data_IF_203173451124
#
_entry.id   IF_203173451124
#
_cell.length_a   1.000
_cell.length_b   1.000
_cell.length_c   1.000
_cell.angle_alpha   90.00
_cell.angle_beta   90.00
_cell.angle_gamma   90.00
#
_symmetry.space_group_name_H-M   'P 1'
#
loop_
_entity.id
_entity.type
_entity.pdbx_description
1 polymer ?
#
# COMPACT_ATOMS: atom_id res chain seq x y z
N UNK A 1 3.36 -13.00 -66.34
CA UNK A 1 4.15 -13.23 -65.14
C UNK A 1 3.58 -12.40 -64.00
N UNK A 2 2.42 -12.98 -63.04
CA UNK A 2 1.94 -12.26 -61.83
C UNK A 2 1.98 -13.72 -60.50
N UNK A 3 2.52 -12.84 -60.18
CA UNK A 3 2.24 -13.96 -58.45
C UNK A 3 3.24 -13.04 -57.69
N UNK A 4 3.01 -12.05 -56.47
CA UNK A 4 3.71 -11.77 -55.05
C UNK A 4 3.24 -10.94 -54.25
N UNK A 5 2.19 -10.23 -53.72
CA UNK A 5 1.76 -9.82 -52.79
C UNK A 5 0.66 -9.95 -52.27
N UNK A 6 0.76 -11.24 -51.26
CA UNK A 6 -0.16 -11.49 -50.24
C UNK A 6 0.91 -12.27 -49.58
N UNK A 7 1.23 -10.87 -48.13
CA UNK A 7 1.05 -11.57 -46.66
C UNK A 7 2.28 -10.61 -46.06
N UNK A 8 1.60 -9.05 -45.95
CA UNK A 8 2.02 -8.56 -44.89
C UNK A 8 0.20 -8.12 -44.03
N UNK A 9 -0.46 -8.73 -44.08
CA UNK A 9 -1.25 -8.58 -42.44
C UNK A 9 -0.98 -9.63 -41.69
N UNK A 10 -0.22 -9.25 -41.12
CA UNK A 10 0.06 -9.80 -39.47
C UNK A 10 -1.15 -9.60 -38.82
N UNK A 11 -1.07 -11.00 -37.73
CA UNK A 11 -2.76 -11.30 -36.98
C UNK A 11 -2.52 -9.93 -36.06
N UNK A 12 -3.17 -9.27 -35.45
CA UNK A 12 -3.26 -8.71 -34.55
C UNK A 12 -3.86 -9.87 -33.59
N UNK A 13 -2.16 -10.50 -32.85
CA UNK A 13 -2.60 -11.70 -31.80
C UNK A 13 -3.24 -10.53 -30.43
N UNK A 14 -4.49 -10.64 -30.41
CA UNK A 14 -5.44 -10.84 -29.24
C UNK A 14 -4.57 -11.45 -28.35
N UNK A 15 -3.95 -10.86 -26.88
CA UNK A 15 -3.73 -11.70 -25.94
C UNK A 15 -4.42 -12.74 -25.37
N UNK A 16 -4.19 -13.79 -25.13
CA UNK A 16 -4.78 -15.17 -24.80
C UNK A 16 -5.28 -14.90 -23.72
N UNK A 17 -6.63 -15.04 -23.36
CA UNK A 17 -7.56 -14.73 -22.46
C UNK A 17 -7.18 -15.79 -21.30
N UNK A 18 -6.26 -16.56 -21.33
CA UNK A 18 -5.79 -17.07 -20.04
C UNK A 18 -4.34 -16.04 -19.38
N UNK A 19 -3.80 -15.37 -20.09
CA UNK A 19 -2.53 -14.53 -19.79
C UNK A 19 -3.58 -13.02 -18.98
N UNK A 20 -4.85 -12.46 -19.35
CA UNK A 20 -5.69 -11.73 -18.56
C UNK A 20 -6.31 -12.08 -17.68
N UNK A 21 -6.42 -13.58 -17.35
CA UNK A 21 -7.43 -14.30 -15.91
C UNK A 21 -5.84 -14.76 -14.47
N UNK A 22 -4.73 -14.95 -15.43
CA UNK A 22 -3.42 -15.07 -14.90
C UNK A 22 -3.55 -13.64 -13.72
N UNK A 23 -3.09 -12.73 -15.13
CA UNK A 23 -3.08 -11.23 -13.96
C UNK A 23 -4.34 -10.83 -13.16
N UNK A 24 -5.39 -11.59 -13.45
CA UNK A 24 -6.42 -11.01 -12.61
C UNK A 24 -6.84 -11.91 -11.88
N UNK A 25 -6.00 -13.28 -11.41
CA UNK A 25 -5.80 -13.70 -10.11
C UNK A 25 -4.80 -13.34 -9.29
N UNK A 26 -3.03 -12.85 -9.95
CA UNK A 26 -2.72 -12.22 -9.12
C UNK A 26 -2.61 -10.75 -8.41
N UNK A 27 -3.67 -10.30 -8.51
CA UNK A 27 -4.46 -9.05 -7.93
C UNK A 27 -5.85 -9.16 -6.64
N UNK A 28 -5.64 -10.42 -6.40
CA UNK A 28 -6.61 -11.27 -5.18
C UNK A 28 -6.49 -10.25 -4.12
N UNK A 29 -7.50 -10.05 -3.16
CA UNK A 29 -7.57 -9.58 -2.38
C UNK A 29 -6.22 -10.15 -1.25
N UNK A 30 -5.22 -9.38 -0.45
CA UNK A 30 -4.70 -10.30 0.54
C UNK A 30 -4.92 -9.48 1.95
N UNK A 31 -4.92 -10.23 2.93
CA UNK A 31 -4.78 -9.91 4.34
C UNK A 31 -3.91 -8.69 4.81
N UNK A 32 -4.68 -8.02 5.86
CA UNK A 32 -4.04 -7.02 6.36
C UNK A 32 -3.06 -7.49 6.93
N UNK A 33 -2.43 -9.00 7.48
CA UNK A 33 -0.83 -9.78 7.78
C UNK A 33 -0.41 -9.22 7.13
N UNK A 34 -0.64 -9.47 5.38
CA UNK A 34 -0.14 -9.18 4.27
C UNK A 34 1.18 -7.44 3.93
N UNK A 35 0.37 -6.85 4.59
CA UNK A 35 0.25 -5.24 4.60
C UNK A 35 0.97 -4.66 5.45
N UNK A 36 1.22 -5.35 6.78
CA UNK A 36 1.53 -5.20 8.43
C UNK A 36 2.87 -5.51 7.85
N UNK A 37 3.35 -6.97 7.57
CA UNK A 37 4.68 -7.29 7.16
C UNK A 37 5.55 -6.32 6.26
N UNK A 38 4.52 -5.92 5.28
CA UNK A 38 5.05 -5.29 4.66
C UNK A 38 5.80 -3.83 4.81
N UNK A 39 4.93 -3.17 5.77
CA UNK A 39 5.02 -1.65 6.27
C UNK A 39 6.65 -1.62 7.27
N UNK A 40 6.29 -2.98 8.54
CA UNK A 40 7.31 -3.26 8.77
C UNK A 40 8.93 -3.40 8.01
N UNK A 41 8.85 -4.27 7.15
CA UNK A 41 9.96 -4.80 6.52
C UNK A 41 10.18 -2.92 5.43
N UNK A 42 9.79 -2.15 5.22
CA UNK A 42 9.62 -1.12 4.58
C UNK A 42 10.10 -0.17 5.46
N UNK A 43 10.04 -0.06 6.46
CA UNK A 43 10.47 0.76 7.54
C UNK A 43 11.73 0.64 7.71
N UNK A 44 12.88 -0.21 7.58
CA UNK A 44 14.10 -0.22 7.51
C UNK A 44 14.42 0.11 8.81
N UNK A 45 13.40 0.73 9.68
CA UNK A 45 13.77 1.24 11.07
C UNK A 45 14.38 -0.13 12.28
N UNK A 46 13.28 -1.37 11.80
CA UNK A 46 13.62 -1.99 13.37
C UNK A 46 14.73 -3.61 12.70
N UNK A 47 14.93 -4.02 14.24
CA UNK A 47 15.96 -5.00 14.11
C UNK A 47 15.42 -6.50 13.19
N UNK A 48 15.54 -7.31 13.07
CA UNK A 48 15.06 -8.96 12.70
C UNK A 48 13.96 -8.98 13.91
N UNK A 49 14.88 -8.54 15.42
CA UNK A 49 13.67 -8.91 16.30
C UNK A 49 12.96 -7.53 16.56
N UNK A 50 13.14 -7.15 16.36
CA UNK A 50 12.42 -5.44 16.43
C UNK A 50 10.71 -5.88 15.77
N UNK A 51 11.31 -6.05 14.33
CA UNK A 51 10.45 -6.75 13.16
C UNK A 51 9.26 -7.65 13.88
N UNK A 52 9.57 -8.67 14.38
CA UNK A 52 9.00 -9.87 14.97
C UNK A 52 8.45 -9.00 16.14
N UNK A 53 8.81 -8.12 17.50
CA UNK A 53 8.08 -8.01 18.63
C UNK A 53 7.01 -6.92 17.72
N UNK A 54 7.41 -6.24 16.84
CA UNK A 54 6.03 -5.29 16.50
C UNK A 54 5.58 -5.97 15.82
N UNK A 55 5.28 -7.02 14.93
CA UNK A 55 4.40 -7.61 14.41
C UNK A 55 3.52 -8.71 15.84
N UNK A 56 3.87 -8.76 16.78
CA UNK A 56 3.16 -9.54 17.61
C UNK A 56 2.30 -8.64 18.42
N UNK A 57 3.20 -7.44 18.70
CA UNK A 57 2.44 -6.59 19.68
C UNK A 57 1.73 -5.85 18.52
N UNK A 58 1.04 -5.59 17.30
CA UNK A 58 0.29 -5.27 16.12
C UNK A 58 -0.80 -6.12 15.99
N UNK A 59 -0.62 -7.09 15.84
CA UNK A 59 -2.14 -8.47 16.15
C UNK A 59 -2.18 -8.27 17.41
N UNK A 60 -1.96 -8.16 18.39
CA UNK A 60 -2.78 -8.15 19.99
C UNK A 60 -3.53 -6.75 19.50
N UNK A 61 -2.41 -5.47 19.84
CA UNK A 61 -3.61 -4.23 20.19
C UNK A 61 -3.65 -3.54 18.94
N UNK A 62 -3.69 -3.54 17.45
CA UNK A 62 -3.93 -2.92 16.19
C UNK A 62 -5.66 -2.65 16.35
N UNK A 63 -5.55 -2.10 16.40
CA UNK A 63 -7.13 -1.37 16.31
C UNK A 63 -7.46 -0.77 14.74
N UNK A 64 -8.85 -1.84 14.28
CA UNK A 64 -9.72 -1.13 13.15
C UNK A 64 -10.20 -0.27 13.35
N UNK A 65 -10.48 1.17 12.34
CA UNK A 65 -11.22 2.40 12.15
C UNK A 65 -12.49 2.10 13.14
N UNK A 66 -12.98 2.71 13.94
CA UNK A 66 -14.48 2.68 14.92
C UNK A 66 -14.55 1.15 15.66
N UNK A 67 -13.87 0.29 15.79
CA UNK A 67 -13.90 -0.62 16.84
C UNK A 67 -14.06 0.11 18.25
N UNK A 68 -15.00 -0.28 19.02
CA UNK A 68 -14.94 0.15 20.31
C UNK A 68 -14.40 -0.89 21.48
N UNK A 69 -13.72 -0.26 21.98
CA UNK A 69 -12.44 -0.44 23.06
C UNK A 69 -12.94 -0.55 24.04
N UNK A 70 -12.95 -2.11 25.32
CA UNK A 70 -13.48 -1.84 26.89
C UNK A 70 -12.18 -1.18 27.32
N UNK A 71 -12.25 -0.62 28.76
CA UNK A 71 -11.42 -0.18 29.65
C UNK A 71 -10.33 -1.18 29.64
N UNK A 72 -10.51 -2.05 30.44
CA UNK A 72 -9.83 -3.29 30.41
C UNK A 72 -8.54 -3.32 29.30
N UNK A 73 -8.80 -3.49 27.92
CA UNK A 73 -8.44 -3.21 26.89
C UNK A 73 -7.58 -2.27 26.48
N UNK A 74 -7.73 -1.20 26.61
CA UNK A 74 -7.09 0.28 26.87
C UNK A 74 -5.98 0.27 27.92
N UNK A 75 -6.29 -0.60 29.21
CA UNK A 75 -5.39 -0.34 29.67
C UNK A 75 -4.03 -1.48 29.72
N UNK A 76 -4.80 -2.46 28.99
CA UNK A 76 -3.74 -3.60 28.59
C UNK A 76 -2.43 -2.97 27.70
N UNK A 77 -3.34 -2.52 26.28
CA UNK A 77 -2.34 -1.45 25.26
C UNK A 77 -1.37 -0.39 26.55
N UNK A 78 -2.14 0.10 27.27
CA UNK A 78 -0.90 1.36 27.65
C UNK A 78 0.18 0.75 28.66
N UNK A 79 -0.42 -0.62 29.13
CA UNK A 79 1.14 -1.16 29.11
C UNK A 79 1.81 -1.73 28.76
N UNK A 80 1.39 -2.58 27.62
CA UNK A 80 2.10 -2.75 26.62
C UNK A 80 3.20 -1.87 25.68
N UNK A 81 2.27 -0.49 25.76
CA UNK A 81 3.16 0.42 24.97
C UNK A 81 4.42 0.86 25.76
N UNK A 82 4.00 1.05 27.10
CA UNK A 82 5.18 1.40 28.02
C UNK A 82 6.82 -0.07 28.28
N UNK A 83 6.08 -1.54 28.15
CA UNK A 83 6.86 -2.26 27.62
C UNK A 83 7.85 -2.10 26.57
N UNK A 84 6.94 -1.73 25.43
CA UNK A 84 7.85 -2.04 24.37
C UNK A 84 8.90 -0.55 23.95
N UNK A 85 8.40 0.91 24.85
CA UNK A 85 8.94 1.82 24.99
C UNK A 85 10.46 1.87 25.26
N UNK A 86 10.53 1.05 26.64
CA UNK A 86 11.63 0.60 27.60
C UNK A 86 12.50 -0.20 27.03
N UNK A 87 12.01 -0.99 25.58
CA UNK A 87 12.60 -2.19 25.36
C UNK A 87 13.25 -1.07 23.63
N UNK A 88 13.03 0.18 23.36
CA UNK A 88 13.07 0.49 21.88
C UNK A 88 15.14 0.30 21.53
N UNK A 89 15.31 0.69 22.44
CA UNK A 89 17.04 0.63 21.77
C UNK A 89 17.86 -0.60 21.48
N UNK A 90 16.97 -1.96 21.90
CA UNK A 90 17.20 -3.33 21.59
C UNK A 90 16.34 -3.52 20.16
N UNK A 91 15.37 -2.55 19.84
CA UNK A 91 14.25 -3.12 18.87
C UNK A 91 14.19 -2.38 17.66
N UNK A 92 15.41 -1.29 17.77
CA UNK A 92 15.67 -0.03 16.35
C UNK A 92 16.86 -0.14 15.96
N UNK A 93 16.97 -0.27 14.88
CA UNK A 93 18.57 -0.28 14.35
C UNK A 93 18.95 1.11 14.41
N UNK A 94 18.55 2.12 14.71
CA UNK A 94 18.90 3.79 15.21
C UNK A 94 17.51 4.40 15.93
N UNK A 95 18.17 5.00 17.13
CA UNK A 95 17.28 5.93 17.57
C UNK A 95 15.88 6.71 16.96
N UNK A 96 14.56 6.60 16.99
CA UNK A 96 13.69 7.28 16.98
C UNK A 96 13.93 9.08 16.79
N UNK A 97 13.34 10.21 15.78
CA UNK A 97 13.36 11.38 16.57
C UNK A 97 12.79 11.57 17.47
N UNK A 98 13.97 12.65 18.74
CA UNK A 98 13.64 12.26 20.07
C UNK A 98 12.24 12.81 20.31
N UNK A 99 11.10 13.05 19.67
CA UNK A 99 9.57 13.13 20.15
C UNK A 99 9.04 11.73 19.78
N UNK A 100 9.25 10.96 19.18
CA UNK A 100 8.47 9.49 18.67
C UNK A 100 9.20 8.21 19.28
N UNK A 101 8.05 8.14 20.25
CA UNK A 101 8.19 6.38 20.66
C UNK A 101 7.91 5.66 19.97
N UNK A 102 8.25 3.96 20.47
CA UNK A 102 8.28 3.01 19.47
C UNK A 102 6.65 2.80 19.18
N UNK A 103 6.16 3.09 20.56
CA UNK A 103 4.77 2.56 20.29
C UNK A 103 3.72 3.65 19.32
N UNK A 104 4.21 4.69 19.37
CA UNK A 104 3.58 5.75 18.51
C UNK A 104 4.06 5.50 17.04
N UNK A 105 5.26 4.84 16.87
CA UNK A 105 5.80 4.24 15.69
C UNK A 105 5.09 2.91 14.99
N UNK A 106 4.92 2.05 15.58
CA UNK A 106 4.27 0.61 15.36
C UNK A 106 2.62 1.30 15.15
N UNK A 107 2.04 2.36 15.99
CA UNK A 107 0.75 2.78 15.30
C UNK A 107 0.63 3.64 13.88
N UNK A 108 1.78 4.02 13.83
CA UNK A 108 2.36 4.39 12.32
C UNK A 108 2.14 3.05 11.24
N UNK A 109 2.79 2.19 11.82
CA UNK A 109 3.51 1.09 10.86
C UNK A 109 1.88 0.59 10.34
N UNK A 110 1.20 0.69 11.35
CA UNK A 110 -0.42 -0.04 11.04
C UNK A 110 -1.16 1.00 10.31
N UNK A 111 -1.43 1.72 10.37
CA UNK A 111 -2.38 3.12 9.50
C UNK A 111 -1.22 2.82 7.98
N UNK A 112 -0.10 3.21 7.70
CA UNK A 112 0.52 2.48 6.57
C UNK A 112 -0.28 1.31 6.19
N UNK A 113 -0.11 -0.02 6.73
CA UNK A 113 -0.58 -1.06 5.99
C UNK A 113 -2.00 -1.18 6.08
N UNK A 114 -2.82 -0.16 6.65
CA UNK A 114 -4.36 -0.25 6.13
C UNK A 114 -4.44 0.90 4.69
N UNK A 115 -3.76 1.66 4.94
CA UNK A 115 -3.90 2.13 3.57
C UNK A 115 -3.47 1.55 2.58
N UNK A 116 -2.35 1.28 2.59
CA UNK A 116 -1.97 -0.14 1.88
C UNK A 116 -3.01 -1.66 1.20
N UNK A 117 -3.60 -1.84 2.06
CA UNK A 117 -5.07 -2.51 2.01
C UNK A 117 -5.91 -1.78 1.08
N UNK A 118 -6.22 -0.70 1.71
CA UNK A 118 -7.55 -0.17 0.95
C UNK A 118 -7.09 0.43 -0.60
N UNK A 119 -5.97 0.83 -0.50
CA UNK A 119 -5.92 1.30 -2.40
C UNK A 119 -5.21 -0.11 -3.17
N UNK A 120 -4.82 -1.20 -2.44
CA UNK A 120 -5.03 -2.35 -3.27
C UNK A 120 -6.38 -3.24 -3.40
N UNK A 121 -7.43 -3.04 -2.40
CA UNK A 121 -8.35 -3.54 -2.35
C UNK A 121 -9.57 -2.73 -3.41
N UNK A 122 -9.19 -1.40 -3.79
CA UNK A 122 -10.16 -0.10 -4.53
C UNK A 122 -9.59 -0.91 -6.14
N UNK A 123 -8.22 -0.83 -6.05
CA UNK A 123 -7.81 -1.37 -7.29
C UNK A 123 -8.44 -2.34 -8.30
N UNK A 124 -8.47 -3.42 -6.74
CA UNK A 124 -9.02 -5.07 -7.81
C UNK A 124 -10.42 -4.82 -7.83
N UNK A 125 -11.38 -3.87 -6.99
CA UNK A 125 -12.48 -3.75 -7.13
C UNK A 125 -12.86 -2.70 -8.90
N UNK A 126 -12.11 -1.87 -9.06
CA UNK A 126 -12.03 -1.27 -10.11
C UNK A 126 -11.58 -1.88 -11.48
N UNK A 127 -11.20 -2.94 -11.19
CA UNK A 127 -10.51 -3.67 -12.31
C UNK A 127 -11.50 -4.56 -13.12
N UNK A 128 -12.90 -4.54 -12.64
CA UNK A 128 -13.78 -5.15 -12.54
C UNK A 128 -14.86 -4.32 -13.95
N UNK A 129 -14.19 -2.73 -13.88
CA UNK A 129 -15.27 -2.00 -15.28
C UNK A 129 -14.38 -0.67 -15.82
N UNK A 130 -13.01 -0.79 -14.95
CA UNK A 130 -12.02 0.07 -15.98
C UNK A 130 -10.80 -0.44 -16.05
N UNK A 131 -9.80 -0.23 -17.19
CA UNK A 131 -8.98 -0.35 -17.67
C UNK A 131 -8.12 0.62 -17.14
N UNK A 132 -8.01 1.82 -16.49
CA UNK A 132 -6.95 2.58 -15.80
C UNK A 132 -7.73 3.21 -14.93
N UNK A 133 -6.42 3.50 -13.65
CA UNK A 133 -6.67 4.78 -12.41
C UNK A 133 -5.70 5.77 -12.81
N UNK A 134 -6.27 6.51 -11.80
CA UNK A 134 -5.75 7.87 -11.77
C UNK A 134 -5.42 8.43 -10.53
N UNK A 135 -4.19 8.70 -10.21
CA UNK A 135 -3.34 9.31 -8.90
C UNK A 135 -4.00 10.41 -8.28
N UNK A 136 -4.82 10.47 -6.97
CA UNK A 136 -5.34 11.59 -6.04
C UNK A 136 -4.51 11.90 -4.91
N UNK A 137 -4.34 13.15 -5.01
CA UNK A 137 -3.58 13.21 -3.36
C UNK A 137 -5.24 13.85 -2.45
N UNK A 138 -4.53 13.43 -1.36
CA UNK A 138 -5.52 14.05 -0.05
C UNK A 138 -5.31 14.89 0.58
N UNK A 139 -4.49 15.79 -0.29
CA UNK A 139 -4.49 17.28 0.23
C UNK A 139 -3.80 17.78 1.67
N UNK A 140 -2.85 16.51 2.34
CA UNK A 140 -2.15 16.90 3.66
C UNK A 140 -1.24 18.35 3.46
N UNK A 141 -0.18 18.82 2.42
CA UNK A 141 0.66 19.46 2.06
C UNK A 141 1.67 18.87 2.37
N UNK A 142 1.75 17.63 2.51
CA UNK A 142 3.19 16.87 2.95
C UNK A 142 3.52 16.06 1.86
N UNK A 143 2.83 15.85 1.14
CA UNK A 143 3.51 15.06 -0.47
C UNK A 143 4.64 15.71 -1.34
N UNK A 144 5.37 14.25 -1.69
CA UNK A 144 6.43 14.91 -2.10
C UNK A 144 6.31 14.84 -3.54
N UNK A 145 7.24 15.40 -4.28
CA UNK A 145 7.12 16.17 -5.66
C UNK A 145 7.07 15.17 -6.15
N UNK A 146 7.04 13.52 -6.77
CA UNK A 146 6.38 12.72 -7.50
C UNK A 146 5.27 12.51 -7.32
N UNK A 147 4.68 12.77 -6.12
CA UNK A 147 2.93 12.61 -5.68
C UNK A 147 2.56 13.74 -6.47
N UNK A 148 2.75 15.30 -5.97
CA UNK A 148 2.38 16.00 -6.42
C UNK A 148 2.35 16.02 -8.28
N UNK A 149 3.49 15.83 -9.21
CA UNK A 149 3.40 15.98 -9.91
C UNK A 149 2.85 14.99 -11.28
N UNK A 150 2.44 13.84 -10.45
CA UNK A 150 1.55 12.57 -10.68
C UNK A 150 0.05 12.72 -10.53
N UNK A 151 -0.33 14.05 -10.18
CA UNK A 151 -1.83 13.99 -9.49
C UNK A 151 -2.74 14.25 -10.79
N UNK A 152 -3.73 13.14 -10.40
CA UNK A 152 -4.68 13.42 -11.78
C UNK A 152 -3.71 12.41 -13.27
N UNK A 153 -2.87 11.89 -13.32
CA UNK A 153 -2.09 10.99 -13.82
C UNK A 153 -2.73 9.63 -14.59
N UNK A 154 -2.83 9.03 -15.08
CA UNK A 154 -3.36 7.52 -15.18
C UNK A 154 -2.13 6.46 -15.52
N UNK A 155 -2.56 5.65 -15.12
CA UNK A 155 -1.74 4.39 -15.48
C UNK A 155 -2.29 3.33 -15.12
N UNK A 156 -1.99 2.11 -15.43
CA UNK A 156 -2.34 1.15 -16.12
C UNK A 156 -3.08 0.35 -14.79
N UNK A 157 -4.16 -0.14 -14.81
CA UNK A 157 -5.61 -0.97 -13.53
C UNK A 157 -4.41 -2.08 -13.13
N UNK A 158 -3.48 -2.96 -14.15
CA UNK A 158 -3.00 -4.15 -13.79
C UNK A 158 -1.70 -3.87 -12.99
N UNK A 159 -1.33 -2.37 -12.80
CA UNK A 159 -0.17 -1.91 -12.14
C UNK A 159 -1.09 -2.21 -10.51
N UNK A 160 0.27 -3.00 -9.64
CA UNK A 160 0.07 -2.69 -8.07
C UNK A 160 0.13 -1.11 -7.57
N UNK A 161 -0.64 -0.64 -7.18
CA UNK A 161 -0.65 0.94 -6.62
C UNK A 161 0.70 1.47 -5.65
N UNK A 162 0.54 0.21 -4.22
CA UNK A 162 1.98 0.34 -3.39
C UNK A 162 3.30 0.12 -4.12
N UNK A 163 2.83 -0.80 -5.03
CA UNK A 163 4.63 -0.65 -6.02
C UNK A 163 4.93 0.38 -6.92
N UNK A 164 4.14 0.71 -7.34
CA UNK A 164 4.44 2.07 -8.11
C UNK A 164 4.69 3.05 -7.17
N UNK A 165 3.91 3.11 -5.97
CA UNK A 165 4.26 4.39 -4.93
C UNK A 165 5.59 3.95 -4.03
N UNK A 166 6.19 2.36 -3.71
CA UNK A 166 6.94 2.34 -3.42
C UNK A 166 8.60 2.19 -4.25
N UNK A 167 8.49 2.63 -5.71
CA UNK A 167 9.82 3.13 -6.42
C UNK A 167 9.88 4.37 -6.60
N UNK A 168 8.58 5.02 -6.14
CA UNK A 168 8.71 6.50 -6.21
C UNK A 168 8.57 7.73 -5.43
N UNK A 169 7.75 7.22 -5.08
CA UNK A 169 7.41 8.09 -3.79
C UNK A 169 8.20 7.95 -2.11
N UNK A 170 8.16 9.48 -1.92
CA UNK A 170 9.22 9.85 -0.78
C UNK A 170 7.98 10.56 0.39
N UNK A 171 7.67 10.62 0.59
CA UNK A 171 5.99 10.76 1.57
C UNK A 171 6.20 10.04 2.86
N UNK A 172 6.83 10.55 3.64
CA UNK A 172 7.13 9.82 5.00
C UNK A 172 5.71 10.27 6.00
N UNK A 173 5.09 9.95 7.10
CA UNK A 173 5.73 8.27 7.32
C UNK A 173 5.27 7.31 6.38
N UNK A 174 4.33 7.71 5.66
CA UNK A 174 3.83 7.07 4.66
C UNK A 174 2.79 7.47 3.50
N UNK A 175 3.28 7.61 2.55
CA UNK A 175 1.95 8.24 1.30
C UNK A 175 0.38 8.13 1.17
N UNK A 176 -0.50 9.20 1.59
CA UNK A 176 -1.45 9.66 1.73
C UNK A 176 -2.21 9.01 0.25
N UNK A 177 -1.65 9.24 -0.51
CA UNK A 177 -2.07 8.95 -1.67
C UNK A 177 -3.32 7.74 -2.50
N UNK A 178 -4.19 8.19 -2.85
CA UNK A 178 -5.28 7.13 -3.09
C UNK A 178 -5.42 7.18 -5.08
N UNK A 179 -5.92 5.87 -5.31
CA UNK A 179 -6.32 5.87 -6.96
C UNK A 179 -7.90 5.83 -6.90
N UNK A 180 -7.86 6.41 -8.31
CA UNK A 180 -9.81 5.89 -8.39
C UNK A 180 -9.37 5.92 -10.09
N UNK A 181 -10.82 5.14 -10.23
CA UNK A 181 -11.15 4.61 -12.06
C UNK A 181 -10.69 5.93 -12.72
N UNK A 182 -10.69 5.91 -13.95
CA UNK A 182 -10.37 6.98 -15.05
C UNK A 182 -10.91 6.46 -16.16
N UNK A 183 -12.14 7.00 -16.13
CA UNK A 183 -13.52 6.66 -17.04
C UNK A 183 -13.16 7.80 -18.17
N UNK A 184 -13.41 6.90 -18.95
CA UNK A 184 -13.19 7.43 -20.69
C UNK A 184 -14.03 8.50 -20.90
N UNK A 185 -15.55 8.31 -19.98
CA UNK A 185 -16.68 8.79 -20.61
C UNK A 185 -16.93 10.21 -20.23
N UNK A 186 -16.18 11.11 -19.74
CA UNK A 186 -16.23 12.44 -19.33
C UNK A 186 -14.86 13.36 -19.79
N UNK A 187 -14.11 12.87 -20.96
CA UNK A 187 -13.38 13.99 -21.13
C UNK A 187 -13.71 14.48 -22.32
N UNK A 188 -15.11 15.06 -22.77
CA UNK A 188 -15.80 15.80 -23.52
C UNK A 188 -15.76 16.99 -23.41
#
# INVERSE_FOLDING_TARGET
MMKLFSSLFGANATPPQAQIETARQELKEKPLDHYLALAIRQSGALTPRGEATIADYLQEFARVPGQKVGEAQRQAKDAADVQLNIRAAELLRAPLSPRRSLSAFADELHRSALMQKARHDAVVQMQAFCDEMSLTLVGTGDECEWCRANEGKRFPIQQDPNELLAQHCTCAPYSSATFHPAIKAFDA
#
